data_IF_159826002656
#
_entry.id   IF_159826002656
#
_cell.length_a   1.000
_cell.length_b   1.000
_cell.length_c   1.000
_cell.angle_alpha   90.00
_cell.angle_beta   90.00
_cell.angle_gamma   90.00
#
_symmetry.space_group_name_H-M   'P 1'
#
loop_
_entity.id
_entity.type
_entity.pdbx_description
1 polymer ?
#
# COMPACT_ATOMS: atom_id res chain seq x y z
N UNK A 1 6.25 -4.69 9.57
CA UNK A 1 6.08 -5.03 8.19
C UNK A 1 5.23 -4.17 7.63
N UNK A 2 5.52 -2.96 6.85
CA UNK A 2 4.76 -1.96 6.05
C UNK A 2 4.40 -2.47 4.63
N UNK A 3 2.74 -3.33 4.73
CA UNK A 3 2.34 -3.35 3.71
C UNK A 3 1.51 -2.70 2.81
N UNK A 4 1.96 -1.34 3.68
CA UNK A 4 1.69 -0.56 2.48
C UNK A 4 2.53 0.52 2.40
N UNK A 5 3.11 0.79 1.07
CA UNK A 5 4.01 1.87 0.40
C UNK A 5 3.56 3.52 0.61
N UNK A 6 3.51 4.26 0.65
CA UNK A 6 2.74 5.70 0.57
C UNK A 6 4.34 6.63 0.37
N UNK A 7 4.09 6.68 -1.13
CA UNK A 7 5.06 8.03 -2.19
C UNK A 7 4.38 9.48 -2.67
N UNK A 8 4.75 10.53 -2.21
CA UNK A 8 4.39 11.71 -3.28
C UNK A 8 5.30 11.48 -4.84
N UNK A 9 5.09 12.19 -5.49
CA UNK A 9 5.40 12.37 -6.61
C UNK A 9 5.18 13.57 -7.69
N UNK A 10 6.25 14.43 -7.60
CA UNK A 10 5.40 15.67 -7.89
C UNK A 10 4.13 16.23 -7.05
N UNK A 11 3.01 16.29 -7.72
CA UNK A 11 1.61 16.51 -7.32
C UNK A 11 0.63 15.22 -7.45
N UNK A 12 1.38 14.01 -7.71
CA UNK A 12 0.00 12.70 -7.51
C UNK A 12 0.53 12.15 -6.10
N UNK A 13 0.03 11.82 -4.80
CA UNK A 13 -0.39 10.27 -4.17
C UNK A 13 -0.33 9.12 -4.74
N UNK A 14 0.79 8.12 -3.96
CA UNK A 14 1.03 6.79 -4.81
C UNK A 14 0.70 6.53 -3.46
N UNK A 15 -0.34 5.07 -3.51
CA UNK A 15 -0.32 4.27 -2.41
C UNK A 15 -0.36 2.67 -2.96
N UNK A 16 1.03 2.33 -2.65
CA UNK A 16 1.58 0.87 -2.93
C UNK A 16 0.78 -0.20 -2.11
N UNK A 17 -0.33 -1.11 -2.78
CA UNK A 17 -0.49 -2.36 -2.08
C UNK A 17 0.81 -2.87 -1.44
N UNK A 18 1.90 -3.41 -0.53
CA UNK A 18 2.89 -3.99 -1.31
C UNK A 18 3.02 -5.68 -0.25
N UNK A 19 2.07 -6.23 -0.41
CA UNK A 19 1.34 -7.76 -0.03
C UNK A 19 1.60 -8.48 -0.91
N UNK A 20 2.85 -8.53 -1.73
CA UNK A 20 2.56 -9.52 -3.04
C UNK A 20 2.69 -11.22 -2.75
N UNK A 21 2.81 -11.79 -1.56
CA UNK A 21 2.34 -12.96 -0.50
C UNK A 21 1.09 -13.35 -1.16
N UNK A 22 0.02 -12.47 -1.22
CA UNK A 22 -1.27 -12.57 -1.18
C UNK A 22 -2.13 -12.26 -2.80
N UNK A 23 -0.97 -11.90 -3.56
CA UNK A 23 -1.23 -11.06 -4.59
C UNK A 23 -2.22 -9.13 -4.13
N UNK A 24 -1.31 -9.00 -3.71
CA UNK A 24 -2.11 -7.59 -3.22
C UNK A 24 -3.31 -7.30 -2.17
N UNK A 25 -3.83 -8.87 -1.71
CA UNK A 25 -5.06 -9.04 -1.12
C UNK A 25 -4.92 -7.91 0.25
N UNK A 26 -6.23 -7.24 -0.12
CA UNK A 26 -6.83 -6.16 1.10
C UNK A 26 -6.79 -7.05 1.95
N UNK A 27 -6.33 -6.57 3.43
CA UNK A 27 -6.54 -6.75 4.42
C UNK A 27 -7.15 -5.97 5.60
N UNK A 28 -8.35 -5.90 6.61
CA UNK A 28 -8.65 -4.75 7.52
C UNK A 28 -7.61 -3.82 8.20
N UNK A 29 -6.15 -4.23 8.51
CA UNK A 29 -5.49 -3.21 9.18
C UNK A 29 -4.87 -2.10 7.80
N UNK A 30 -5.03 -2.14 6.34
CA UNK A 30 -5.05 -1.50 5.24
C UNK A 30 -5.59 -0.03 5.30
N UNK A 31 -6.76 -0.51 6.41
CA UNK A 31 -7.72 0.89 6.68
C UNK A 31 -7.69 2.13 8.19
N UNK A 32 -6.35 1.61 8.35
CA UNK A 32 -5.92 2.52 9.50
C UNK A 32 -5.39 3.32 9.26
#
# INVERSE_FOLDING_TARGET
>A
MNHILYQIVDDLAIITLNRPEVANGFHIPMCE
#
